data_IF_956130208399
#
_entry.id   IF_956130208399
#
_cell.length_a   1.000
_cell.length_b   1.000
_cell.length_c   1.000
_cell.angle_alpha   90.00
_cell.angle_beta   90.00
_cell.angle_gamma   90.00
#
_symmetry.space_group_name_H-M   'P 1'
#
loop_
_entity.id
_entity.type
_entity.pdbx_description
1 polymer ?
#
# COMPACT_ATOMS: atom_id res chain seq x y z
N UNK A 1 -38.07 17.16 -31.04
CA UNK A 1 -37.80 18.03 -31.87
C UNK A 1 -35.92 17.35 -32.00
N UNK A 2 -35.34 16.49 -32.75
CA UNK A 2 -34.87 16.78 -33.63
C UNK A 2 -33.36 16.44 -33.27
N UNK A 3 -32.45 15.54 -33.45
CA UNK A 3 -31.25 15.59 -33.77
C UNK A 3 -30.39 16.24 -34.41
N UNK A 4 -29.27 16.12 -33.87
CA UNK A 4 -27.62 16.33 -34.24
C UNK A 4 -26.59 15.37 -34.11
N UNK A 5 -26.90 14.38 -34.65
CA UNK A 5 -25.70 13.13 -34.84
C UNK A 5 -24.14 14.05 -35.74
N UNK A 6 -23.43 13.90 -35.61
CA UNK A 6 -22.27 13.96 -36.70
C UNK A 6 -21.19 13.24 -35.79
N UNK A 7 -20.68 12.40 -37.06
CA UNK A 7 -19.94 11.27 -37.46
C UNK A 7 -18.42 11.88 -38.13
N UNK A 8 -17.50 11.89 -37.06
CA UNK A 8 -16.33 12.34 -37.46
C UNK A 8 -15.13 10.81 -37.58
N UNK A 9 -14.76 10.29 -38.39
CA UNK A 9 -14.14 9.22 -38.98
C UNK A 9 -12.56 9.41 -39.23
N UNK A 10 -12.43 8.21 -38.32
CA UNK A 10 -10.70 7.79 -39.16
C UNK A 10 -9.16 8.48 -39.41
N UNK A 11 -8.88 8.69 -38.93
CA UNK A 11 -7.33 8.43 -39.51
C UNK A 11 -6.35 7.61 -38.83
N UNK A 12 -5.87 6.42 -39.50
CA UNK A 12 -5.21 5.59 -39.37
C UNK A 12 -3.53 5.91 -39.78
N UNK A 13 -2.72 5.86 -38.35
CA UNK A 13 -0.95 6.21 -39.09
C UNK A 13 -0.15 5.13 -38.88
N UNK A 14 -0.30 4.14 -39.58
CA UNK A 14 0.83 3.17 -38.68
C UNK A 14 2.55 3.40 -39.50
N UNK A 15 3.16 3.70 -38.45
CA UNK A 15 4.39 3.87 -38.60
C UNK A 15 5.54 2.54 -37.98
N UNK A 16 5.60 1.98 -38.88
CA UNK A 16 6.62 0.61 -38.48
C UNK A 16 7.95 1.15 -38.37
N UNK A 17 8.75 1.28 -37.35
CA UNK A 17 10.19 1.06 -37.15
C UNK A 17 10.56 -0.21 -36.81
N UNK A 18 11.86 -0.58 -37.88
CA UNK A 18 12.59 -1.80 -38.28
C UNK A 18 13.57 -1.68 -37.73
N UNK A 19 14.19 -2.15 -36.12
CA UNK A 19 15.81 -1.28 -35.98
C UNK A 19 16.01 -3.45 -36.28
N UNK A 20 17.05 -3.01 -37.35
CA UNK A 20 18.34 -3.65 -37.79
C UNK A 20 19.44 -4.21 -36.93
N UNK A 21 19.81 -5.17 -36.23
CA UNK A 21 21.07 -5.29 -35.35
C UNK A 21 21.74 -6.07 -36.12
N UNK A 22 22.84 -4.95 -36.79
CA UNK A 22 24.09 -5.60 -36.96
C UNK A 22 24.94 -6.41 -36.20
N UNK A 23 25.16 -7.79 -36.25
CA UNK A 23 26.37 -8.14 -35.35
C UNK A 23 27.47 -8.57 -36.11
N UNK A 24 28.75 -7.80 -35.83
CA UNK A 24 30.07 -7.99 -35.74
C UNK A 24 30.55 -8.86 -34.89
N UNK A 25 30.63 -10.02 -35.34
CA UNK A 25 31.77 -10.87 -34.91
C UNK A 25 33.41 -10.40 -34.98
N UNK A 26 34.04 -10.70 -33.93
CA UNK A 26 36.06 -10.92 -33.77
C UNK A 26 36.33 -11.30 -32.60
N UNK A 27 36.83 -12.70 -33.07
CA UNK A 27 37.61 -13.38 -32.76
C UNK A 27 38.63 -13.10 -31.06
N UNK A 28 38.45 -13.97 -30.23
CA UNK A 28 39.36 -14.35 -28.80
C UNK A 28 41.11 -14.26 -29.43
N UNK A 29 42.18 -13.73 -28.63
CA UNK A 29 41.92 -14.87 -27.59
C UNK A 29 42.85 -14.17 -25.55
N UNK A 30 42.61 -15.49 -24.90
CA UNK A 30 43.04 -15.47 -24.03
C UNK A 30 43.47 -14.94 -22.59
N UNK A 31 42.91 -14.95 -21.47
CA UNK A 31 43.88 -14.70 -20.11
C UNK A 31 43.19 -14.14 -18.99
N UNK A 32 42.08 -14.39 -18.10
CA UNK A 32 42.72 -15.08 -16.62
C UNK A 32 42.35 -13.93 -15.63
N UNK A 33 41.50 -14.45 -14.91
CA UNK A 33 40.98 -13.92 -13.99
C UNK A 33 39.50 -13.63 -12.85
N UNK A 34 38.82 -14.27 -12.68
CA UNK A 34 38.01 -14.05 -11.16
C UNK A 34 38.03 -12.48 -10.38
N UNK A 35 36.21 -12.02 -10.68
CA UNK A 35 35.48 -11.60 -9.86
C UNK A 35 34.08 -11.54 -9.74
N UNK A 36 34.08 -12.05 -8.59
CA UNK A 36 32.47 -12.78 -8.38
C UNK A 36 31.34 -11.67 -8.86
N UNK A 37 30.24 -11.54 -9.42
CA UNK A 37 29.06 -10.50 -9.12
C UNK A 37 27.74 -11.44 -9.12
N UNK A 38 27.91 -11.60 -7.53
CA UNK A 38 26.67 -11.31 -6.81
C UNK A 38 25.74 -11.02 -7.85
N UNK A 39 24.69 -11.65 -8.44
CA UNK A 39 23.20 -11.74 -8.70
C UNK A 39 22.62 -11.60 -7.51
N UNK A 40 22.16 -10.38 -7.41
CA UNK A 40 21.27 -10.04 -6.69
C UNK A 40 19.62 -10.68 -6.94
N UNK A 41 19.55 -12.13 -6.94
CA UNK A 41 18.56 -12.90 -7.07
C UNK A 41 17.35 -12.53 -6.18
N UNK A 42 17.03 -11.46 -6.07
CA UNK A 42 15.49 -10.60 -5.41
C UNK A 42 14.44 -11.98 -4.71
N UNK A 43 14.94 -12.58 -3.53
CA UNK A 43 14.15 -13.47 -2.68
C UNK A 43 12.63 -12.55 -2.47
N UNK A 44 11.75 -12.80 -3.41
CA UNK A 44 10.36 -12.64 -3.68
C UNK A 44 9.42 -13.69 -2.91
N UNK A 45 10.38 -15.14 -2.58
CA UNK A 45 9.35 -16.16 -2.25
C UNK A 45 9.46 -16.55 -0.81
N UNK A 46 9.68 -15.57 0.34
CA UNK A 46 9.93 -15.38 1.54
C UNK A 46 8.99 -14.38 2.61
N UNK A 47 8.44 -13.83 1.50
CA UNK A 47 7.36 -12.60 2.07
C UNK A 47 6.05 -13.19 2.49
N UNK A 48 5.91 -14.35 1.72
CA UNK A 48 4.13 -14.85 1.57
C UNK A 48 3.74 -15.59 2.93
N UNK A 49 4.49 -15.33 4.04
CA UNK A 49 4.80 -16.99 5.20
C UNK A 49 4.77 -15.79 6.58
N UNK A 50 4.84 -15.19 5.98
CA UNK A 50 4.96 -13.91 7.73
C UNK A 50 3.56 -14.13 8.37
N UNK A 51 3.78 -14.78 10.24
CA UNK A 51 2.66 -14.62 10.68
C UNK A 51 2.60 -13.60 11.98
N UNK A 52 1.40 -13.31 12.81
CA UNK A 52 1.28 -12.35 13.15
C UNK A 52 2.70 -12.38 14.71
N UNK A 53 2.76 -13.88 14.99
CA UNK A 53 3.91 -13.67 15.90
C UNK A 53 5.07 -13.65 15.49
N UNK A 54 5.62 -14.28 14.47
CA UNK A 54 7.12 -13.67 13.70
C UNK A 54 7.35 -12.35 13.37
N UNK A 55 6.09 -11.65 13.37
CA UNK A 55 6.27 -9.81 12.86
C UNK A 55 6.83 -9.05 13.81
N UNK A 56 7.43 -8.38 13.88
CA UNK A 56 7.64 -7.04 14.91
C UNK A 56 6.94 -6.60 15.30
N UNK A 57 6.93 -5.84 16.98
CA UNK A 57 5.71 -5.09 17.06
C UNK A 57 6.09 -4.01 17.19
N UNK A 58 5.77 -3.34 15.97
CA UNK A 58 6.26 -2.04 15.45
C UNK A 58 5.75 -1.72 13.62
N UNK A 59 5.25 -0.63 13.60
CA UNK A 59 4.54 -0.30 12.27
C UNK A 59 5.46 -0.94 11.19
N UNK A 60 7.00 -1.36 11.13
CA UNK A 60 7.55 -2.14 10.21
C UNK A 60 6.44 -3.30 10.09
N UNK A 61 6.47 -3.94 11.19
CA UNK A 61 6.02 -5.41 11.19
C UNK A 61 4.77 -5.29 10.68
N UNK A 62 3.87 -4.58 11.07
CA UNK A 62 2.46 -4.59 10.54
C UNK A 62 2.56 -4.21 9.23
N UNK A 63 3.37 -3.77 8.70
CA UNK A 63 3.44 -3.45 7.07
C UNK A 63 3.81 -4.91 6.29
N UNK A 64 4.99 -5.79 6.76
CA UNK A 64 5.49 -6.88 6.60
C UNK A 64 4.50 -7.66 6.37
N UNK A 65 3.30 -8.20 7.65
CA UNK A 65 2.50 -9.02 8.02
C UNK A 65 1.21 -8.59 7.05
N UNK A 66 0.89 -6.99 6.23
CA UNK A 66 -0.30 -7.03 5.68
C UNK A 66 0.19 -7.10 4.43
N UNK A 67 1.43 -7.16 3.58
CA UNK A 67 2.12 -6.97 2.60
C UNK A 67 2.18 -8.59 2.29
N UNK A 68 2.28 -9.55 3.00
CA UNK A 68 2.68 -10.86 3.23
C UNK A 68 1.00 -11.57 3.02
N UNK A 69 -0.04 -11.12 2.59
CA UNK A 69 -1.60 -10.90 2.59
C UNK A 69 -1.77 -10.14 1.43
N UNK A 70 -0.95 -9.99 1.20
CA UNK A 70 -1.28 -9.13 -0.16
C UNK A 70 -2.17 -7.89 -0.45
N UNK A 71 -2.24 -7.65 0.79
CA UNK A 71 -3.04 -6.04 0.99
C UNK A 71 -2.37 -4.59 0.42
N UNK A 72 -1.11 -4.98 0.39
CA UNK A 72 -0.69 -3.64 0.50
C UNK A 72 0.18 -3.49 -1.37
N UNK A 73 0.30 -2.19 -1.57
CA UNK A 73 1.35 -2.00 -2.93
C UNK A 73 2.57 -1.83 -2.74
N UNK A 74 3.56 -1.88 -3.68
CA UNK A 74 5.58 -2.00 -3.36
C UNK A 74 5.29 -0.70 -2.96
N UNK A 75 4.71 0.53 -3.12
CA UNK A 75 5.27 2.10 -2.97
C UNK A 75 4.03 2.34 -1.84
N UNK A 76 5.04 3.38 -0.95
CA UNK A 76 4.17 3.66 -0.45
C UNK A 76 4.96 5.06 0.51
N UNK A 77 4.00 6.33 0.63
CA UNK A 77 4.07 7.54 0.93
C UNK A 77 4.49 7.79 2.35
N UNK A 78 5.30 8.36 3.18
CA UNK A 78 5.61 8.55 4.42
C UNK A 78 4.16 9.59 4.77
N UNK A 79 3.89 9.59 5.95
CA UNK A 79 2.51 10.43 6.39
C UNK A 79 2.93 11.19 7.70
N UNK A 80 2.78 12.63 7.70
CA UNK A 80 2.86 13.32 8.93
C UNK A 80 1.97 13.02 9.87
N UNK A 81 2.33 12.14 10.58
CA UNK A 81 1.68 11.11 11.79
C UNK A 81 1.27 12.08 12.79
N UNK A 82 2.39 13.00 13.60
CA UNK A 82 2.55 14.14 14.38
C UNK A 82 1.23 14.58 14.68
N UNK A 83 1.07 15.71 13.35
CA UNK A 83 -0.84 15.37 13.19
C UNK A 83 -1.85 15.25 13.68
N UNK A 84 -1.43 13.66 14.22
CA UNK A 84 -2.22 12.73 15.41
C UNK A 84 -1.74 12.22 16.51
N UNK A 85 -0.70 12.93 16.65
CA UNK A 85 0.04 12.36 18.19
C UNK A 85 0.32 10.87 17.58
N UNK A 86 0.38 10.62 16.77
CA UNK A 86 1.24 9.16 16.19
C UNK A 86 2.37 9.55 16.04
N UNK A 87 3.27 8.44 16.14
CA UNK A 87 4.96 8.31 16.08
C UNK A 87 5.43 8.21 14.31
N UNK A 88 4.95 7.03 13.69
CA UNK A 88 4.76 6.81 12.54
C UNK A 88 3.55 6.80 11.40
N UNK A 89 3.40 6.78 10.08
CA UNK A 89 2.35 6.78 9.41
C UNK A 89 3.00 6.62 8.02
N UNK A 90 2.12 5.22 7.32
CA UNK A 90 2.50 5.36 5.78
C UNK A 90 0.77 4.89 5.38
N UNK A 91 1.16 5.24 3.74
CA UNK A 91 -0.10 5.49 3.18
C UNK A 91 0.42 4.76 1.75
N UNK A 92 -0.62 4.25 1.04
CA UNK A 92 -0.40 2.52 0.45
C UNK A 92 -1.73 3.20 -0.61
N UNK A 93 -1.91 3.36 -2.10
CA UNK A 93 -2.50 3.25 -2.53
C UNK A 93 -2.30 2.23 -3.66
N UNK A 94 -3.69 1.01 -3.68
CA UNK A 94 -4.13 -0.52 -3.92
C UNK A 94 -4.80 0.05 -5.30
N UNK A 95 -5.04 -0.93 -6.89
CA UNK A 95 -5.66 -1.17 -7.50
C UNK A 95 -6.43 -2.61 -6.54
N UNK A 96 -7.60 -2.43 -6.77
CA UNK A 96 -8.32 -3.67 -7.27
C UNK A 96 -10.02 -3.33 -7.76
N UNK A 97 -10.07 -4.00 -8.90
CA UNK A 97 -11.16 -4.31 -9.85
C UNK A 97 -11.39 -2.17 -10.03
N UNK A 98 -10.31 -1.08 -10.06
CA UNK A 98 -10.54 0.00 -10.28
C UNK A 98 -8.60 0.32 -10.44
N UNK A 99 -8.75 1.62 -10.56
CA UNK A 99 -7.03 2.13 -11.18
C UNK A 99 -7.06 3.21 -9.41
N UNK A 100 -6.26 3.16 -8.76
CA UNK A 100 -5.64 3.64 -7.33
C UNK A 100 -7.01 3.40 -6.69
N UNK A 101 -7.88 2.88 -6.38
CA UNK A 101 -9.14 2.76 -5.88
C UNK A 101 -9.52 2.63 -4.61
N UNK A 102 -8.28 1.77 -3.75
CA UNK A 102 -8.21 1.76 -2.39
C UNK A 102 -6.97 2.61 -2.10
N UNK A 103 -7.17 3.37 -0.71
CA UNK A 103 -6.44 3.89 0.31
C UNK A 103 -6.08 3.08 1.62
N UNK A 104 -5.00 2.69 2.12
CA UNK A 104 -4.74 2.41 3.37
C UNK A 104 -3.58 3.44 3.76
N UNK A 105 -4.31 3.84 4.99
CA UNK A 105 -3.44 4.46 5.49
C UNK A 105 -2.73 4.09 7.16
N UNK A 106 -1.83 3.45 7.50
CA UNK A 106 -1.07 3.16 8.74
C UNK A 106 -0.38 4.09 9.63
N UNK A 107 -1.16 4.46 11.19
CA UNK A 107 -0.43 4.69 12.32
C UNK A 107 0.60 3.96 13.07
N UNK A 108 1.42 4.45 13.92
CA UNK A 108 1.31 3.79 15.17
C UNK A 108 1.48 4.97 15.95
N UNK A 109 1.29 4.71 17.32
CA UNK A 109 0.70 5.52 17.95
C UNK A 109 2.00 5.06 19.59
N UNK A 110 2.62 5.54 20.19
CA UNK A 110 3.37 5.09 21.87
C UNK A 110 2.62 5.19 23.03
N UNK A 111 1.99 4.11 23.09
CA UNK A 111 0.51 4.23 24.34
C UNK A 111 1.54 4.64 25.39
N UNK A 112 3.14 4.37 25.50
CA UNK A 112 3.35 5.12 27.17
C UNK A 112 3.98 6.54 27.30
N UNK A 113 3.67 7.11 25.98
CA UNK A 113 3.55 8.35 26.10
C UNK A 113 2.49 9.13 25.10
N UNK A 114 1.26 8.77 25.02
CA UNK A 114 -0.08 9.30 24.34
C UNK A 114 0.16 10.96 24.93
N UNK A 115 0.19 11.95 23.66
CA UNK A 115 -0.22 13.19 24.15
C UNK A 115 -2.23 13.20 24.19
N UNK A 116 -2.34 14.45 24.59
CA UNK A 116 -3.78 14.56 24.85
C UNK A 116 -4.65 15.05 23.45
N UNK A 117 -4.34 15.08 22.45
CA UNK A 117 -4.46 14.98 20.98
C UNK A 117 -4.95 13.38 20.62
N UNK A 118 -3.84 12.82 20.71
CA UNK A 118 -3.71 11.31 20.37
C UNK A 118 -4.18 10.57 20.98
N UNK A 119 -4.77 10.45 22.32
CA UNK A 119 -5.99 10.15 23.35
C UNK A 119 -7.11 9.87 22.42
N UNK A 120 -7.24 11.70 22.48
CA UNK A 120 -8.66 12.05 22.16
C UNK A 120 -9.14 11.27 20.95
N UNK A 121 -7.85 11.30 19.32
CA UNK A 121 -8.38 10.71 18.53
C UNK A 121 -8.40 8.93 18.90
N UNK A 122 -7.84 8.33 19.23
CA UNK A 122 -7.80 7.35 19.98
C UNK A 122 -9.53 6.87 20.16
N UNK A 123 -9.77 7.58 21.65
CA UNK A 123 -10.82 7.31 22.00
C UNK A 123 -12.21 7.39 20.84
N UNK A 124 -12.05 9.09 20.02
CA UNK A 124 -13.09 8.66 18.65
C UNK A 124 -13.16 7.47 18.13
N UNK A 125 -11.87 7.43 17.48
CA UNK A 125 -11.74 6.15 16.37
C UNK A 125 -12.61 4.91 17.02
N UNK A 126 -12.38 4.55 18.10
CA UNK A 126 -12.95 2.98 18.89
C UNK A 126 -14.28 3.77 19.37
N UNK A 127 -15.21 4.76 19.38
CA UNK A 127 -16.63 5.26 19.86
C UNK A 127 -17.17 4.75 18.51
N UNK A 128 -16.68 5.81 17.05
CA UNK A 128 -17.40 5.87 16.18
C UNK A 128 -16.60 5.46 14.58
N UNK A 129 -15.37 5.46 14.92
CA UNK A 129 -14.40 5.50 13.45
C UNK A 129 -14.01 6.68 12.86
N UNK A 130 -14.09 7.82 13.48
CA UNK A 130 -14.23 9.08 12.89
C UNK A 130 -13.17 10.00 13.48
N UNK A 131 -12.19 10.67 12.96
CA UNK A 131 -11.39 12.01 13.94
C UNK A 131 -12.01 12.90 13.29
N UNK A 132 -11.49 14.13 14.33
CA UNK A 132 -10.72 15.78 12.99
C UNK A 132 -9.91 16.10 13.18
N UNK A 133 -8.86 16.56 12.23
CA UNK A 133 -7.10 17.05 12.40
C UNK A 133 -7.48 18.13 11.25
N UNK A 134 -6.99 19.17 11.59
CA UNK A 134 -6.33 20.62 11.60
C UNK A 134 -8.47 20.97 10.80
N UNK A 135 -9.32 20.58 11.42
CA UNK A 135 -10.78 21.10 10.94
C UNK A 135 -11.14 20.26 9.63
N UNK A 136 -10.86 19.06 9.34
CA UNK A 136 -11.30 17.96 8.37
C UNK A 136 -11.41 16.73 9.25
N UNK A 137 -12.73 16.26 8.72
CA UNK A 137 -13.33 15.19 9.40
C UNK A 137 -12.46 14.01 8.62
N UNK A 138 -11.79 12.64 9.18
CA UNK A 138 -11.94 11.64 8.69
C UNK A 138 -12.42 10.53 9.36
N UNK A 139 -13.18 9.56 8.34
CA UNK A 139 -13.77 8.53 8.73
C UNK A 139 -13.25 7.51 7.71
N UNK A 140 -13.89 6.27 8.38
CA UNK A 140 -13.46 4.76 8.39
C UNK A 140 -12.36 4.41 9.08
N UNK A 141 -11.82 4.92 9.87
CA UNK A 141 -10.65 4.77 10.80
C UNK A 141 -10.64 3.32 11.61
N UNK A 142 -9.90 2.63 12.19
CA UNK A 142 -10.63 1.72 12.96
C UNK A 142 -8.90 1.67 13.97
N UNK A 143 -8.59 1.25 15.19
CA UNK A 143 -7.56 0.58 16.29
C UNK A 143 -7.53 -0.65 15.87
N UNK A 144 -6.17 -1.23 16.18
CA UNK A 144 -6.21 -2.34 16.27
C UNK A 144 -6.89 -2.86 17.93
N UNK A 145 -6.67 -4.07 17.90
CA UNK A 145 -7.51 -5.03 19.07
C UNK A 145 -6.31 -4.57 20.88
N UNK A 146 -4.99 -4.45 19.82
CA UNK A 146 -3.88 -3.87 21.12
C UNK A 146 -3.95 -2.41 21.36
N UNK A 147 -4.71 -1.85 20.41
CA UNK A 147 -4.77 -0.30 20.43
C UNK A 147 -3.48 0.47 20.33
N UNK A 148 -2.54 -0.23 19.65
CA UNK A 148 -0.83 0.30 19.41
C UNK A 148 -0.95 1.42 18.04
N UNK A 149 -1.90 0.57 17.08
CA UNK A 149 -1.83 0.55 15.67
C UNK A 149 -3.48 1.59 14.90
N UNK A 150 -3.50 2.33 13.95
CA UNK A 150 -4.64 2.98 13.59
C UNK A 150 -4.53 2.85 12.20
N UNK A 151 -5.81 2.12 11.51
CA UNK A 151 -5.97 2.24 9.86
C UNK A 151 -7.14 3.10 9.46
N UNK A 152 -6.65 3.62 8.67
CA UNK A 152 -8.01 4.48 7.41
C UNK A 152 -7.97 3.52 5.99
N UNK A 153 -9.30 3.00 5.95
CA UNK A 153 -9.65 2.22 4.79
C UNK A 153 -10.62 2.69 4.35
N UNK A 154 -9.97 3.45 3.04
CA UNK A 154 -10.95 3.64 1.90
C UNK A 154 -11.12 2.76 0.63
N UNK A 155 -12.09 2.55 0.04
CA UNK A 155 -12.27 2.35 -1.33
C UNK A 155 -13.67 3.11 -2.08
N UNK A 156 -13.07 3.59 -3.25
CA UNK A 156 -13.90 4.43 -4.41
C UNK A 156 -14.63 3.34 -5.01
N UNK A 157 -15.01 1.96 -4.80
CA UNK A 157 -15.27 0.67 -5.66
C UNK A 157 -16.40 0.11 -4.83
N UNK A 158 -17.32 0.17 -5.00
CA UNK A 158 -18.53 -0.84 -4.41
C UNK A 158 -19.12 -2.32 -4.97
N UNK A 159 -18.15 -2.97 -4.39
CA UNK A 159 -19.13 -4.26 -4.91
C UNK A 159 -18.54 -5.37 -3.82
N UNK A 160 -19.05 -6.40 -4.07
CA UNK A 160 -19.14 -7.69 -3.41
C UNK A 160 -17.30 -8.14 -2.83
N UNK A 161 -17.04 -8.41 -3.92
CA UNK A 161 -15.18 -8.55 -4.04
C UNK A 161 -14.46 -7.62 -3.01
N UNK A 162 -15.10 -6.53 -3.61
CA UNK A 162 -14.06 -5.25 -2.92
C UNK A 162 -14.49 -5.36 -1.24
N UNK A 163 -15.83 -5.37 -0.95
CA UNK A 163 -16.48 -5.31 0.16
C UNK A 163 -16.16 -6.51 0.62
N UNK A 164 -15.92 -8.04 0.34
CA UNK A 164 -15.22 -8.87 1.38
C UNK A 164 -13.77 -9.07 1.06
N UNK A 165 -13.02 -8.47 0.29
CA UNK A 165 -11.53 -7.88 0.82
C UNK A 165 -11.13 -6.78 2.05
N UNK A 166 -12.53 -5.81 1.66
CA UNK A 166 -12.25 -4.96 2.99
C UNK A 166 -12.18 -5.31 4.23
N UNK A 167 -13.55 -6.54 4.69
CA UNK A 167 -13.36 -6.83 5.91
C UNK A 167 -13.06 -7.78 6.14
N UNK A 168 -11.80 -8.65 5.35
CA UNK A 168 -10.55 -9.44 5.28
C UNK A 168 -9.39 -8.65 5.96
N UNK A 169 -9.10 -7.31 5.18
CA UNK A 169 -8.43 -6.92 5.61
C UNK A 169 -8.42 -6.36 7.03
N UNK A 170 -9.55 -5.77 7.62
CA UNK A 170 -9.51 -5.30 8.73
C UNK A 170 -9.83 -6.20 9.37
N UNK A 171 -10.46 -7.20 9.60
CA UNK A 171 -10.10 -8.36 10.59
C UNK A 171 -8.40 -8.78 10.81
N UNK A 172 -7.51 -8.47 9.84
CA UNK A 172 -6.46 -9.24 9.94
C UNK A 172 -5.32 -8.04 10.37
N UNK A 173 -6.06 -7.01 10.10
CA UNK A 173 -4.88 -5.39 10.85
C UNK A 173 -6.01 -5.44 12.19
N UNK A 174 -7.13 -5.51 12.38
CA UNK A 174 -7.74 -5.80 14.12
C UNK A 174 -6.93 -7.02 14.83
N UNK A 175 -6.47 -8.12 14.55
CA UNK A 175 -5.58 -9.25 15.10
C UNK A 175 -4.22 -8.63 15.43
N UNK A 176 -3.87 -7.65 14.51
CA UNK A 176 -2.22 -7.76 14.88
C UNK A 176 -1.68 -7.63 15.98
N UNK A 177 -1.11 -8.64 16.62
CA UNK A 177 -0.49 -8.41 17.73
C UNK A 177 -1.35 -7.82 19.36
N UNK A 178 -2.51 -8.85 18.98
CA UNK A 178 -3.78 -9.27 20.00
C UNK A 178 -2.92 -9.96 21.29
#
# INVERSE_FOLDING_TARGET
MKNCWKKIAALFCAAAMMFSFTACALEDPEQTSSEESSGSESSKEEVSQISDEDAEDSLKGLVLYLDAKGYLSENSVEMSASMIGAESGLKYSVSLNGADNITIELYEFDLENLNDEAQAIIESVKKDGTFTVAGMQASGAMMSNSGKYMMIYTDTVDNEENTARAEKVKEDFAGFKN
#
